data_IF_543041963608
#
_entry.id   IF_543041963608
#
_cell.length_a   1.000
_cell.length_b   1.000
_cell.length_c   1.000
_cell.angle_alpha   90.00
_cell.angle_beta   90.00
_cell.angle_gamma   90.00
#
_symmetry.space_group_name_H-M   'P 1'
#
loop_
_entity.id
_entity.type
_entity.pdbx_description
1 polymer ?
2 water ?
#
# COMPACT_ATOMS: atom_id res chain seq x y z
N UNK A 9 -3.77 -19.41 -6.70
CA UNK A 9 -5.11 -19.23 -6.17
C UNK A 9 -6.10 -20.19 -6.79
N UNK A 10 -6.91 -20.81 -5.95
CA UNK A 10 -7.93 -21.73 -6.42
C UNK A 10 -9.28 -21.07 -6.61
N UNK A 11 -9.55 -19.98 -5.88
CA UNK A 11 -10.86 -19.32 -5.88
C UNK A 11 -10.59 -17.81 -5.75
N UNK A 12 -10.50 -17.13 -6.89
CA UNK A 12 -10.09 -15.74 -6.89
C UNK A 12 -11.14 -14.86 -6.24
N UNK A 13 -12.43 -15.14 -6.49
CA UNK A 13 -13.49 -14.31 -5.97
C UNK A 13 -13.53 -14.33 -4.45
N UNK A 14 -13.43 -15.53 -3.86
CA UNK A 14 -13.41 -15.65 -2.41
C UNK A 14 -12.20 -14.94 -1.82
N UNK A 15 -11.04 -15.08 -2.47
CA UNK A 15 -9.83 -14.43 -1.98
C UNK A 15 -10.00 -12.92 -2.00
N UNK A 16 -10.54 -12.38 -3.09
CA UNK A 16 -10.71 -10.93 -3.22
C UNK A 16 -11.70 -10.41 -2.19
N UNK A 17 -12.80 -11.12 -1.98
CA UNK A 17 -13.80 -10.71 -1.00
C UNK A 17 -13.22 -10.69 0.42
N UNK A 18 -12.42 -11.69 0.77
CA UNK A 18 -11.82 -11.70 2.08
C UNK A 18 -10.85 -10.54 2.25
N UNK A 19 -10.08 -10.23 1.21
CA UNK A 19 -9.11 -9.14 1.30
C UNK A 19 -9.81 -7.80 1.45
N UNK A 20 -10.81 -7.54 0.61
CA UNK A 20 -11.57 -6.30 0.71
C UNK A 20 -12.18 -6.13 2.11
N UNK A 21 -12.76 -7.20 2.65
CA UNK A 21 -13.39 -7.06 3.95
C UNK A 21 -12.35 -6.83 5.05
N UNK A 22 -11.16 -7.42 4.92
CA UNK A 22 -10.11 -7.14 5.87
C UNK A 22 -9.74 -5.66 5.87
N UNK A 23 -9.63 -5.06 4.68
CA UNK A 23 -9.26 -3.65 4.61
C UNK A 23 -10.37 -2.77 5.17
N UNK A 24 -11.63 -3.11 4.89
CA UNK A 24 -12.73 -2.33 5.48
C UNK A 24 -12.70 -2.42 6.99
N UNK A 25 -12.39 -3.62 7.52
CA UNK A 25 -12.22 -3.75 8.97
C UNK A 25 -11.11 -2.84 9.49
N UNK A 26 -9.96 -2.79 8.80
CA UNK A 26 -8.89 -1.90 9.24
C UNK A 26 -9.37 -0.46 9.29
N UNK A 27 -10.16 -0.06 8.28
CA UNK A 27 -10.62 1.30 8.16
C UNK A 27 -11.63 1.64 9.25
N UNK A 28 -12.12 0.63 9.97
CA UNK A 28 -13.03 0.80 11.09
C UNK A 28 -12.34 0.77 12.45
N UNK A 29 -11.03 0.53 12.49
CA UNK A 29 -10.33 0.48 13.78
C UNK A 29 -10.34 1.86 14.42
N UNK A 30 -10.70 1.92 15.69
CA UNK A 30 -10.89 3.17 16.41
C UNK A 30 -9.57 3.80 16.83
N UNK A 31 -9.60 5.13 17.04
CA UNK A 31 -8.35 5.86 17.14
C UNK A 31 -7.56 5.53 18.40
N UNK A 32 -8.19 5.00 19.45
CA UNK A 32 -7.40 4.63 20.62
C UNK A 32 -6.54 3.39 20.37
N UNK A 33 -6.71 2.68 19.27
CA UNK A 33 -5.82 1.58 18.93
C UNK A 33 -4.59 2.04 18.15
N UNK A 34 -4.52 3.30 17.74
CA UNK A 34 -3.44 3.79 16.90
C UNK A 34 -2.51 4.66 17.71
N UNK A 35 -1.21 4.58 17.41
CA UNK A 35 -0.20 5.45 17.99
C UNK A 35 0.46 6.23 16.86
N UNK A 36 0.68 7.53 17.06
CA UNK A 36 1.31 8.34 16.02
C UNK A 36 2.76 7.92 15.85
N UNK A 37 3.16 7.67 14.61
CA UNK A 37 4.53 7.32 14.29
C UNK A 37 5.29 8.46 13.62
N UNK A 38 4.64 9.21 12.73
CA UNK A 38 5.27 10.33 12.07
C UNK A 38 4.20 11.34 11.71
N UNK A 39 4.48 12.61 11.96
CA UNK A 39 3.53 13.68 11.64
C UNK A 39 4.28 14.77 10.90
N UNK A 40 3.86 15.06 9.68
CA UNK A 40 4.30 16.24 8.95
C UNK A 40 3.13 17.20 8.86
N UNK A 41 3.33 18.33 8.19
CA UNK A 41 2.22 19.28 8.17
C UNK A 41 1.06 18.83 7.30
N UNK A 42 1.25 17.84 6.43
CA UNK A 42 0.11 17.39 5.63
C UNK A 42 0.05 15.88 5.42
N UNK A 43 0.80 15.09 6.17
CA UNK A 43 0.63 13.64 6.21
C UNK A 43 0.79 13.20 7.66
N UNK A 44 -0.05 12.29 8.11
CA UNK A 44 0.14 11.67 9.42
C UNK A 44 0.25 10.16 9.24
N UNK A 45 1.16 9.54 9.98
CA UNK A 45 1.36 8.10 9.96
C UNK A 45 1.16 7.56 11.38
N UNK A 46 0.28 6.56 11.52
CA UNK A 46 0.07 5.86 12.79
C UNK A 46 0.51 4.41 12.68
N UNK A 47 0.68 3.77 13.83
CA UNK A 47 1.14 2.38 13.90
C UNK A 47 0.33 1.63 14.95
N UNK A 48 0.09 0.35 14.70
CA UNK A 48 -0.44 -0.55 15.74
C UNK A 48 0.15 -1.93 15.54
N UNK A 49 0.15 -2.78 16.57
CA UNK A 49 0.66 -4.15 16.36
C UNK A 49 -0.21 -4.89 15.36
N UNK A 50 0.44 -5.70 14.53
CA UNK A 50 -0.23 -6.50 13.52
C UNK A 50 -0.75 -7.81 14.09
N UNK A 51 -1.90 -8.26 13.59
CA UNK A 51 -2.39 -9.59 13.89
C UNK A 51 -1.91 -10.63 12.87
N UNK A 52 -1.10 -10.21 11.90
CA UNK A 52 -0.71 -11.07 10.80
C UNK A 52 0.73 -11.57 10.89
N UNK A 53 1.57 -10.91 11.69
CA UNK A 53 2.97 -11.29 11.84
C UNK A 53 3.51 -10.55 13.05
N UNK A 54 4.82 -10.71 13.30
CA UNK A 54 5.43 -10.19 14.53
C UNK A 54 5.60 -8.68 14.53
N UNK A 55 5.30 -7.99 13.43
CA UNK A 55 5.55 -6.57 13.31
C UNK A 55 4.30 -5.72 13.36
N UNK A 56 4.24 -4.65 12.58
CA UNK A 56 3.25 -3.61 12.77
C UNK A 56 2.45 -3.33 11.50
N UNK A 57 1.23 -2.86 11.73
CA UNK A 57 0.37 -2.28 10.71
C UNK A 57 0.48 -0.77 10.79
N UNK A 58 0.73 -0.13 9.66
CA UNK A 58 0.83 1.33 9.56
C UNK A 58 -0.39 1.89 8.84
N UNK A 59 -0.87 3.05 9.30
CA UNK A 59 -1.94 3.81 8.66
C UNK A 59 -1.41 5.18 8.30
N UNK A 60 -1.66 5.64 7.08
CA UNK A 60 -1.29 6.99 6.69
C UNK A 60 -2.53 7.71 6.18
N UNK A 61 -2.59 9.02 6.40
CA UNK A 61 -3.69 9.80 5.90
C UNK A 61 -3.20 11.16 5.46
N UNK A 62 -3.75 11.64 4.35
CA UNK A 62 -3.41 12.95 3.84
C UNK A 62 -4.31 13.33 2.69
N UNK A 63 -4.37 14.61 2.40
CA UNK A 63 -5.22 15.14 1.35
C UNK A 63 -4.46 15.20 0.04
N UNK A 64 -5.16 14.90 -1.07
CA UNK A 64 -4.63 14.97 -2.42
C UNK A 64 -5.51 15.92 -3.21
N UNK A 65 -4.90 16.84 -3.97
CA UNK A 65 -5.67 17.85 -4.72
C UNK A 65 -6.04 17.32 -6.11
N UNK A 66 -6.88 16.29 -6.08
CA UNK A 66 -7.39 15.64 -7.29
C UNK A 66 -8.63 14.86 -6.88
N UNK A 67 -9.32 14.30 -7.87
CA UNK A 67 -10.52 13.51 -7.65
C UNK A 67 -10.19 12.02 -7.62
N UNK A 68 -11.17 11.23 -7.18
CA UNK A 68 -10.87 9.87 -6.72
C UNK A 68 -10.46 8.97 -7.87
N UNK A 69 -11.14 9.05 -9.01
CA UNK A 69 -10.89 8.08 -10.07
C UNK A 69 -9.50 8.25 -10.66
N UNK A 70 -9.06 9.50 -10.88
CA UNK A 70 -7.73 9.70 -11.42
C UNK A 70 -6.64 9.35 -10.40
N UNK A 71 -6.89 9.61 -9.10
CA UNK A 71 -5.92 9.21 -8.08
C UNK A 71 -5.71 7.71 -8.09
N UNK A 72 -6.82 6.96 -8.06
CA UNK A 72 -6.68 5.50 -7.99
C UNK A 72 -6.09 4.95 -9.28
N UNK A 73 -6.35 5.61 -10.43
CA UNK A 73 -5.68 5.17 -11.65
C UNK A 73 -4.17 5.33 -11.55
N UNK A 74 -3.71 6.35 -10.81
CA UNK A 74 -2.28 6.55 -10.60
C UNK A 74 -1.70 5.52 -9.64
N UNK A 75 -2.52 4.97 -8.74
CA UNK A 75 -1.99 4.11 -7.68
C UNK A 75 -2.01 2.64 -8.09
N UNK A 76 -3.05 2.24 -8.82
CA UNK A 76 -3.20 0.84 -9.16
C UNK A 76 -2.06 0.38 -10.06
N UNK A 77 -1.82 -0.93 -10.14
CA UNK A 77 -0.74 -1.43 -11.00
C UNK A 77 -0.91 -0.96 -12.44
N UNK A 78 0.14 -0.34 -12.96
CA UNK A 78 0.12 0.24 -14.28
C UNK A 78 1.34 1.09 -14.54
N UNK A 79 1.45 1.62 -15.76
CA UNK A 79 2.63 2.43 -16.09
C UNK A 79 2.74 3.72 -15.29
N UNK A 80 1.61 4.32 -14.93
CA UNK A 80 1.65 5.57 -14.18
C UNK A 80 2.30 5.38 -12.83
N UNK A 81 1.86 4.36 -12.09
CA UNK A 81 2.40 4.09 -10.75
C UNK A 81 3.92 3.98 -10.79
N UNK A 82 4.45 3.20 -11.72
CA UNK A 82 5.90 3.04 -11.81
C UNK A 82 6.60 4.35 -12.15
N UNK A 83 5.95 5.21 -12.93
CA UNK A 83 6.59 6.44 -13.37
C UNK A 83 6.76 7.43 -12.22
N UNK A 84 5.72 7.63 -11.39
CA UNK A 84 5.82 8.70 -10.40
C UNK A 84 6.34 8.22 -9.04
N UNK A 85 6.21 6.95 -8.72
CA UNK A 85 6.58 6.43 -7.41
C UNK A 85 8.10 6.25 -7.39
N UNK A 86 8.81 7.17 -6.71
CA UNK A 86 10.26 7.20 -6.82
C UNK A 86 10.93 5.97 -6.18
N UNK A 87 10.31 5.36 -5.18
CA UNK A 87 10.90 4.18 -4.56
C UNK A 87 10.77 2.93 -5.42
N UNK A 88 9.80 2.90 -6.33
CA UNK A 88 9.54 1.70 -7.12
C UNK A 88 10.48 1.65 -8.32
N UNK A 89 11.26 0.57 -8.42
CA UNK A 89 12.24 0.44 -9.49
C UNK A 89 11.78 -0.46 -10.64
N UNK A 90 10.74 -1.26 -10.42
CA UNK A 90 10.16 -2.04 -11.51
C UNK A 90 8.75 -2.47 -11.11
N UNK A 91 7.95 -2.78 -12.13
CA UNK A 91 6.58 -3.23 -11.93
C UNK A 91 6.24 -4.15 -13.09
N UNK A 92 5.85 -5.38 -12.75
CA UNK A 92 5.45 -6.38 -13.74
C UNK A 92 4.06 -6.89 -13.39
N UNK A 93 3.27 -7.16 -14.41
CA UNK A 93 2.02 -7.91 -14.24
C UNK A 93 2.33 -9.38 -14.46
N UNK A 94 2.02 -10.21 -13.46
CA UNK A 94 2.33 -11.63 -13.55
C UNK A 94 1.16 -12.43 -14.10
N UNK A 95 -0.06 -12.04 -13.74
CA UNK A 95 -1.25 -12.72 -14.23
C UNK A 95 -2.46 -11.80 -14.05
N UNK A 96 -3.26 -11.67 -15.10
CA UNK A 96 -4.51 -10.92 -15.03
C UNK A 96 -5.65 -11.87 -14.76
N UNK A 97 -6.54 -11.47 -13.85
CA UNK A 97 -7.77 -12.22 -13.61
C UNK A 97 -8.99 -11.51 -14.16
N UNK A 98 -9.10 -10.21 -13.92
CA UNK A 98 -10.18 -9.37 -14.42
C UNK A 98 -9.59 -7.99 -14.70
N UNK A 99 -10.42 -7.09 -15.23
CA UNK A 99 -9.98 -5.71 -15.41
C UNK A 99 -9.45 -5.11 -14.11
N UNK A 100 -10.04 -5.50 -12.97
CA UNK A 100 -9.71 -4.89 -11.69
C UNK A 100 -9.02 -5.84 -10.73
N UNK A 101 -8.40 -6.90 -11.24
CA UNK A 101 -7.84 -7.91 -10.36
C UNK A 101 -6.68 -8.62 -11.04
N UNK A 102 -5.51 -8.62 -10.41
CA UNK A 102 -4.35 -9.24 -11.01
C UNK A 102 -3.38 -9.68 -9.95
N UNK A 103 -2.35 -10.41 -10.38
CA UNK A 103 -1.15 -10.64 -9.60
C UNK A 103 -0.04 -9.82 -10.23
N UNK A 104 0.67 -9.05 -9.42
CA UNK A 104 1.73 -8.21 -9.95
C UNK A 104 2.98 -8.38 -9.08
N UNK A 105 4.09 -7.88 -9.59
CA UNK A 105 5.34 -7.90 -8.86
C UNK A 105 5.94 -6.51 -8.94
N UNK A 106 6.40 -5.96 -7.82
CA UNK A 106 7.13 -4.71 -7.88
C UNK A 106 8.36 -4.80 -7.01
N UNK A 107 9.32 -3.94 -7.32
CA UNK A 107 10.58 -3.91 -6.59
C UNK A 107 10.81 -2.51 -6.06
N UNK A 108 11.54 -2.44 -4.95
CA UNK A 108 11.84 -1.19 -4.29
C UNK A 108 13.35 -1.01 -4.26
N UNK A 109 13.78 0.25 -4.36
CA UNK A 109 15.17 0.58 -4.12
C UNK A 109 15.48 0.40 -2.65
N UNK A 110 16.75 0.11 -2.35
CA UNK A 110 17.16 0.05 -0.95
C UNK A 110 17.04 1.39 -0.25
N UNK A 111 16.93 1.33 1.07
CA UNK A 111 16.88 2.53 1.89
C UNK A 111 17.30 2.16 3.31
N UNK A 112 17.93 3.11 3.99
CA UNK A 112 18.39 2.88 5.35
C UNK A 112 19.27 1.66 5.53
N UNK A 113 20.00 1.26 4.50
CA UNK A 113 20.81 0.07 4.59
C UNK A 113 20.07 -1.23 4.37
N UNK A 114 18.77 -1.16 4.09
CA UNK A 114 17.97 -2.33 3.75
C UNK A 114 18.07 -2.53 2.24
N UNK A 115 18.44 -3.74 1.82
CA UNK A 115 18.70 -4.00 0.41
C UNK A 115 17.38 -4.13 -0.36
N UNK A 116 17.44 -4.10 -1.70
CA UNK A 116 16.20 -4.11 -2.48
C UNK A 116 15.29 -5.29 -2.18
N UNK A 117 14.00 -5.01 -2.09
CA UNK A 117 12.97 -6.03 -1.92
C UNK A 117 12.15 -6.15 -3.20
N UNK A 118 11.59 -7.33 -3.42
CA UNK A 118 10.51 -7.53 -4.38
C UNK A 118 9.31 -8.10 -3.65
N UNK A 119 8.12 -7.80 -4.18
CA UNK A 119 6.87 -8.23 -3.60
C UNK A 119 5.99 -8.77 -4.72
N UNK A 120 5.46 -9.97 -4.53
CA UNK A 120 4.51 -10.55 -5.46
C UNK A 120 3.16 -10.49 -4.79
N UNK A 121 2.27 -9.65 -5.31
CA UNK A 121 1.02 -9.27 -4.65
C UNK A 121 -0.20 -9.48 -5.54
N UNK A 122 -1.24 -10.06 -4.94
CA UNK A 122 -2.59 -9.94 -5.46
C UNK A 122 -3.06 -8.49 -5.35
N UNK A 123 -3.71 -7.97 -6.38
CA UNK A 123 -4.18 -6.59 -6.37
C UNK A 123 -5.64 -6.55 -6.79
N UNK A 124 -6.45 -5.74 -6.08
CA UNK A 124 -7.88 -5.71 -6.34
C UNK A 124 -8.40 -4.30 -6.11
N UNK A 125 -9.08 -3.74 -7.10
CA UNK A 125 -9.61 -2.39 -7.02
C UNK A 125 -11.13 -2.44 -7.10
N UNK A 126 -11.82 -1.77 -6.17
CA UNK A 126 -13.26 -1.94 -6.01
C UNK A 126 -13.85 -0.64 -5.50
N UNK A 127 -15.15 -0.44 -5.76
CA UNK A 127 -15.81 0.73 -5.21
C UNK A 127 -15.95 0.65 -3.70
N UNK A 128 -15.92 1.82 -3.06
CA UNK A 128 -16.07 1.94 -1.62
C UNK A 128 -16.73 3.28 -1.30
N UNK A 129 -17.99 3.24 -0.86
CA UNK A 129 -18.76 4.44 -0.54
C UNK A 129 -18.72 5.37 -1.75
N UNK A 130 -18.36 6.65 -1.59
CA UNK A 130 -18.28 7.55 -2.74
C UNK A 130 -16.92 7.50 -3.41
N UNK A 131 -16.08 6.53 -3.05
CA UNK A 131 -14.76 6.43 -3.64
C UNK A 131 -14.35 5.03 -4.02
N UNK A 132 -13.09 4.71 -3.76
CA UNK A 132 -12.48 3.51 -4.29
C UNK A 132 -11.51 2.95 -3.26
N UNK A 133 -11.33 1.62 -3.32
CA UNK A 133 -10.31 0.92 -2.54
C UNK A 133 -9.45 0.12 -3.51
N UNK A 134 -8.14 0.26 -3.37
CA UNK A 134 -7.20 -0.58 -4.11
C UNK A 134 -6.38 -1.34 -3.07
N UNK A 135 -6.61 -2.65 -2.96
CA UNK A 135 -6.02 -3.43 -1.89
C UNK A 135 -5.15 -4.56 -2.43
N UNK A 136 -4.32 -5.12 -1.55
CA UNK A 136 -3.36 -6.12 -1.98
C UNK A 136 -2.90 -6.99 -0.83
N UNK A 137 -2.27 -8.11 -1.20
CA UNK A 137 -1.66 -9.04 -0.26
C UNK A 137 -0.69 -9.90 -1.05
N UNK A 138 0.42 -10.28 -0.41
CA UNK A 138 1.39 -11.13 -1.09
C UNK A 138 0.84 -12.54 -1.31
N UNK A 139 1.34 -13.19 -2.36
CA UNK A 139 1.02 -14.57 -2.72
C UNK A 139 2.31 -15.36 -2.86
N UNK A 140 2.20 -16.68 -2.73
CA UNK A 140 3.32 -17.54 -3.09
C UNK A 140 3.61 -17.44 -4.58
N UNK A 141 4.89 -17.48 -4.92
CA UNK A 141 5.28 -17.34 -6.33
C UNK A 141 6.66 -17.94 -6.54
N UNK A 142 6.79 -18.75 -7.61
CA UNK A 142 7.95 -19.62 -7.81
C UNK A 142 9.20 -18.86 -8.23
N UNK A 143 9.05 -17.87 -9.11
CA UNK A 143 10.21 -17.15 -9.63
C UNK A 143 11.05 -16.57 -8.51
N UNK A 144 12.11 -17.26 -8.12
CA UNK A 144 13.01 -16.77 -7.09
C UNK A 144 14.18 -16.07 -7.76
N UNK A 145 14.29 -14.77 -7.52
CA UNK A 145 15.34 -13.97 -8.15
C UNK A 145 16.32 -13.51 -7.07
N UNK A 146 17.57 -13.97 -7.08
CA UNK A 146 18.51 -13.59 -6.01
C UNK A 146 18.87 -12.10 -6.01
N UNK A 147 18.53 -11.37 -7.07
CA UNK A 147 18.76 -9.92 -7.08
C UNK A 147 17.88 -9.18 -6.09
N UNK A 148 16.80 -9.79 -5.62
CA UNK A 148 15.87 -9.14 -4.71
C UNK A 148 15.52 -10.04 -3.55
N UNK A 149 15.44 -9.46 -2.35
CA UNK A 149 14.79 -10.16 -1.24
C UNK A 149 13.29 -10.20 -1.49
N UNK A 150 12.69 -11.38 -1.34
CA UNK A 150 11.24 -11.45 -1.40
C UNK A 150 10.69 -11.00 -0.06
N UNK A 151 10.20 -9.77 0.00
CA UNK A 151 9.43 -9.33 1.14
C UNK A 151 8.03 -9.89 1.07
N UNK A 152 7.25 -9.64 2.12
CA UNK A 152 5.89 -10.15 2.17
C UNK A 152 4.93 -9.07 2.64
N UNK A 153 3.97 -8.73 1.79
CA UNK A 153 2.92 -7.80 2.17
C UNK A 153 1.75 -8.56 2.78
N UNK A 154 1.51 -8.34 4.07
CA UNK A 154 0.24 -8.71 4.66
C UNK A 154 -0.82 -7.72 4.14
N UNK A 155 -2.11 -7.92 4.45
CA UNK A 155 -3.15 -7.09 3.82
C UNK A 155 -2.82 -5.61 3.89
N UNK A 156 -2.93 -4.94 2.75
CA UNK A 156 -2.62 -3.53 2.64
C UNK A 156 -3.56 -2.92 1.62
N UNK A 157 -3.54 -1.59 1.53
CA UNK A 157 -4.34 -0.97 0.49
C UNK A 157 -4.50 0.52 0.69
N UNK A 158 -5.16 1.13 -0.32
CA UNK A 158 -5.38 2.56 -0.37
C UNK A 158 -6.87 2.82 -0.54
N UNK A 159 -7.45 3.54 0.42
CA UNK A 159 -8.81 4.10 0.32
C UNK A 159 -8.72 5.53 -0.21
N UNK A 160 -9.53 5.86 -1.20
CA UNK A 160 -9.56 7.23 -1.72
C UNK A 160 -11.01 7.66 -1.84
N UNK A 161 -11.40 8.66 -1.05
CA UNK A 161 -12.78 9.12 -1.03
C UNK A 161 -12.76 10.65 -1.15
N UNK A 162 -13.87 11.25 -1.55
CA UNK A 162 -13.90 12.73 -1.58
C UNK A 162 -13.69 13.28 -0.18
N UNK A 163 -12.89 14.33 -0.10
CA UNK A 163 -12.63 14.95 1.19
C UNK A 163 -13.94 15.51 1.75
N UNK A 164 -14.29 15.10 2.99
CA UNK A 164 -15.65 15.35 3.45
C UNK A 164 -15.96 16.84 3.55
N UNK A 165 -14.95 17.68 3.83
CA UNK A 165 -15.18 19.11 3.89
C UNK A 165 -14.95 19.83 2.56
N UNK A 166 -14.32 19.19 1.58
CA UNK A 166 -14.17 19.81 0.26
C UNK A 166 -13.97 18.72 -0.78
N UNK A 167 -15.05 18.25 -1.41
CA UNK A 167 -14.91 17.10 -2.32
C UNK A 167 -14.29 17.43 -3.65
N UNK A 168 -13.82 18.66 -3.88
CA UNK A 168 -12.93 18.89 -5.03
C UNK A 168 -11.56 18.31 -4.77
N UNK A 169 -11.26 17.99 -3.51
CA UNK A 169 -10.06 17.27 -3.11
C UNK A 169 -10.46 15.89 -2.63
N UNK A 170 -9.46 15.04 -2.39
CA UNK A 170 -9.72 13.70 -1.91
C UNK A 170 -8.91 13.41 -0.66
N UNK A 171 -9.47 12.55 0.19
CA UNK A 171 -8.78 12.03 1.36
C UNK A 171 -8.23 10.65 1.02
N UNK A 172 -6.91 10.50 1.11
CA UNK A 172 -6.24 9.25 0.78
C UNK A 172 -5.75 8.60 2.06
N UNK A 173 -6.24 7.40 2.34
CA UNK A 173 -5.84 6.67 3.54
C UNK A 173 -5.17 5.38 3.10
N UNK A 174 -3.97 5.12 3.60
CA UNK A 174 -3.24 3.92 3.26
C UNK A 174 -3.03 3.05 4.48
N UNK A 175 -3.00 1.74 4.25
CA UNK A 175 -2.64 0.74 5.24
C UNK A 175 -1.52 -0.10 4.66
N UNK A 176 -0.39 -0.20 5.35
CA UNK A 176 0.68 -1.06 4.89
C UNK A 176 1.16 -1.94 6.04
N UNK A 177 1.57 -3.15 5.71
CA UNK A 177 1.76 -4.19 6.72
C UNK A 177 2.87 -5.14 6.28
N UNK A 178 4.03 -4.57 5.96
CA UNK A 178 5.07 -5.30 5.24
C UNK A 178 6.02 -6.01 6.19
N UNK A 179 6.33 -7.27 5.88
CA UNK A 179 7.44 -8.01 6.50
C UNK A 179 8.62 -7.96 5.54
N UNK A 180 9.64 -7.18 5.91
CA UNK A 180 10.80 -7.02 5.04
C UNK A 180 11.73 -8.21 5.07
N UNK A 181 11.61 -9.04 6.12
CA UNK A 181 12.43 -10.23 6.37
C UNK A 181 13.88 -9.87 6.70
N UNK A 182 14.60 -10.82 7.31
CA UNK A 182 15.97 -10.58 7.71
C UNK A 182 16.10 -9.94 9.08
N UNK A 183 17.34 -9.62 9.45
CA UNK A 183 17.65 -8.99 10.73
C UNK A 183 17.74 -7.49 10.52
N UNK A 184 16.67 -6.78 10.87
CA UNK A 184 16.59 -5.32 10.76
C UNK A 184 16.06 -4.78 12.08
N UNK A 185 16.74 -3.83 12.73
CA UNK A 185 16.16 -3.19 13.91
C UNK A 185 14.80 -2.57 13.59
N UNK A 186 13.84 -2.72 14.50
CA UNK A 186 12.50 -2.20 14.23
C UNK A 186 12.54 -0.70 14.00
N UNK A 187 13.48 -0.02 14.64
CA UNK A 187 13.70 1.40 14.42
C UNK A 187 13.90 1.71 12.94
N UNK A 188 14.74 0.91 12.27
CA UNK A 188 15.00 1.11 10.85
C UNK A 188 13.79 0.74 10.01
N UNK A 189 13.04 -0.29 10.42
CA UNK A 189 11.78 -0.60 9.77
C UNK A 189 10.81 0.56 9.91
N UNK A 190 10.66 1.08 11.15
CA UNK A 190 9.81 2.24 11.40
C UNK A 190 10.16 3.39 10.47
N UNK A 191 11.44 3.75 10.43
CA UNK A 191 11.88 4.86 9.59
C UNK A 191 11.59 4.59 8.13
N UNK A 192 11.83 3.36 7.68
CA UNK A 192 11.58 3.03 6.28
C UNK A 192 10.09 3.10 5.96
N UNK A 193 9.24 2.53 6.83
CA UNK A 193 7.81 2.52 6.56
C UNK A 193 7.23 3.93 6.58
N UNK A 194 7.64 4.75 7.56
CA UNK A 194 7.10 6.11 7.64
C UNK A 194 7.63 6.99 6.52
N UNK A 195 8.92 6.86 6.19
CA UNK A 195 9.49 7.63 5.08
C UNK A 195 8.90 7.20 3.74
N UNK A 196 8.71 5.89 3.56
CA UNK A 196 8.06 5.41 2.34
C UNK A 196 6.67 6.01 2.18
N UNK A 197 5.91 6.06 3.28
CA UNK A 197 4.55 6.58 3.20
C UNK A 197 4.54 8.09 2.92
N UNK A 198 5.36 8.86 3.63
CA UNK A 198 5.34 10.30 3.38
C UNK A 198 5.87 10.64 1.99
N UNK A 199 6.87 9.90 1.48
CA UNK A 199 7.33 10.16 0.11
C UNK A 199 6.29 9.73 -0.93
N UNK A 200 5.51 8.70 -0.62
CA UNK A 200 4.41 8.31 -1.49
C UNK A 200 3.46 9.48 -1.74
N UNK A 201 3.00 10.11 -0.66
CA UNK A 201 2.11 11.27 -0.81
C UNK A 201 2.82 12.39 -1.56
N UNK A 202 4.08 12.65 -1.21
CA UNK A 202 4.81 13.73 -1.89
C UNK A 202 4.96 13.50 -3.38
N UNK A 203 5.34 12.28 -3.77
CA UNK A 203 5.50 11.95 -5.18
C UNK A 203 4.17 12.01 -5.93
N UNK A 204 3.10 11.49 -5.30
CA UNK A 204 1.80 11.47 -5.96
C UNK A 204 1.27 12.88 -6.18
N UNK A 205 1.44 13.76 -5.18
CA UNK A 205 1.00 15.14 -5.32
C UNK A 205 1.73 15.85 -6.44
N UNK A 206 3.02 15.52 -6.62
CA UNK A 206 3.79 16.14 -7.70
C UNK A 206 3.43 15.57 -9.06
N UNK A 207 2.98 14.31 -9.11
CA UNK A 207 2.59 13.71 -10.39
C UNK A 207 1.32 14.33 -10.94
N UNK A 208 0.49 14.90 -10.09
CA UNK A 208 -0.81 15.38 -10.53
C UNK A 208 -0.74 16.86 -10.88
#
# INVERSE_FOLDING_TARGET
GSAMGSEGLSDVASFATKLKNTLIQYHSIEEDKWRVAKKTKDVTVWRKPSEEFNGYLYKAQGVIDDLVYSIIDHIRPGPSRLDWDSLMTSLDILENFEENCCVMRYTTAGQGGISPREFVDFSYTVGYKEGLLSCGISLDWDEKRPEFVRGYNHPCGWFCVPLKDNPNQSLLTGYIQTDLRGMIPQSAVDTAMASTLTNFYGDLRKAL
#
